data_IF_245224719539
#
_entry.id   IF_245224719539
#
_cell.length_a   1.000
_cell.length_b   1.000
_cell.length_c   1.000
_cell.angle_alpha   90.00
_cell.angle_beta   90.00
_cell.angle_gamma   90.00
#
_symmetry.space_group_name_H-M   'P 1'
#
loop_
_entity.id
_entity.type
_entity.pdbx_description
1 polymer ?
#
# COMPACT_ATOMS: atom_id res chain seq x y z
N UNK A 1 -30.66 1.42 -6.62
CA UNK A 1 -29.91 1.53 -7.41
C UNK A 1 -28.57 1.09 -7.58
N UNK A 2 -28.34 0.66 -8.75
CA UNK A 2 -26.91 0.09 -8.99
C UNK A 2 -26.08 0.85 -10.00
N UNK A 3 -25.65 1.99 -9.64
CA UNK A 3 -24.51 2.49 -10.59
C UNK A 3 -22.85 2.22 -11.00
N UNK A 4 -22.81 2.80 -11.80
CA UNK A 4 -21.01 2.02 -12.32
C UNK A 4 -20.29 2.49 -10.90
N UNK A 5 -19.02 2.00 -10.63
CA UNK A 5 -18.35 1.98 -9.79
C UNK A 5 -17.16 2.92 -10.22
N UNK A 6 -16.63 3.70 -9.58
CA UNK A 6 -15.04 4.39 -9.92
C UNK A 6 -14.28 4.72 -8.95
N UNK A 7 -12.91 3.75 -8.95
CA UNK A 7 -12.14 4.03 -8.18
C UNK A 7 -11.17 4.79 -8.15
N UNK A 8 -10.87 5.74 -7.49
CA UNK A 8 -9.94 6.95 -7.50
C UNK A 8 -9.26 6.80 -6.00
N UNK A 9 -7.53 7.22 -6.86
CA UNK A 9 -6.84 6.97 -5.60
C UNK A 9 -5.88 8.29 -5.40
N UNK A 10 -5.73 8.74 -4.04
CA UNK A 10 -5.61 10.21 -3.75
C UNK A 10 -3.78 10.34 -3.99
N UNK A 11 -3.82 11.79 -4.09
CA UNK A 11 -2.51 12.18 -4.43
C UNK A 11 -1.41 12.30 -3.60
N UNK A 12 -0.06 13.25 -3.95
CA UNK A 12 0.47 13.35 -2.91
C UNK A 12 0.22 14.29 -1.68
N UNK A 13 0.67 13.98 -0.40
CA UNK A 13 0.11 14.65 0.52
C UNK A 13 -0.62 14.22 1.53
N UNK A 14 -1.02 12.98 0.90
CA UNK A 14 -2.48 11.87 1.83
C UNK A 14 -1.66 10.68 2.63
N UNK A 15 -0.42 10.65 2.76
CA UNK A 15 0.18 10.40 3.55
C UNK A 15 0.81 9.99 4.58
N UNK A 16 0.93 8.79 6.08
CA UNK A 16 1.25 9.07 7.08
C UNK A 16 2.07 7.66 7.54
N UNK A 17 3.40 8.41 8.64
CA UNK A 17 3.98 7.20 8.85
C UNK A 17 3.09 5.56 9.48
N UNK A 18 3.58 4.87 9.13
CA UNK A 18 2.75 3.62 9.32
C UNK A 18 1.50 3.00 8.09
N UNK A 19 1.54 4.35 7.35
CA UNK A 19 0.50 3.86 6.41
C UNK A 19 0.25 2.44 5.91
N UNK A 20 -0.58 1.45 5.97
CA UNK A 20 -0.73 0.31 5.02
C UNK A 20 -0.17 -0.94 6.33
N UNK A 21 0.15 -0.87 7.40
CA UNK A 21 0.65 -1.65 8.12
C UNK A 21 -0.53 -2.52 8.46
N UNK A 22 -1.67 -2.31 8.41
CA UNK A 22 -2.47 -3.06 8.85
C UNK A 22 -3.27 -3.92 8.13
N UNK A 23 -3.11 -3.38 6.85
CA UNK A 23 -3.36 -3.32 5.54
C UNK A 23 -2.90 -4.95 5.79
N UNK A 24 -1.40 -4.79 5.15
CA UNK A 24 -0.26 -5.61 5.03
C UNK A 24 -0.05 -6.80 5.85
N UNK A 25 -0.33 -6.71 7.49
CA UNK A 25 -0.37 -8.06 8.09
C UNK A 25 -1.39 -8.63 8.11
N UNK A 26 -2.82 -7.74 7.33
CA UNK A 26 -4.04 -8.67 7.72
C UNK A 26 -4.14 -9.57 6.30
N UNK A 27 -3.60 -8.98 5.08
CA UNK A 27 -3.44 -10.31 4.21
C UNK A 27 -2.13 -10.07 3.65
N UNK A 28 -2.20 -11.12 3.48
CA UNK A 28 -0.54 -12.10 2.90
C UNK A 28 -0.39 -11.25 1.71
N UNK A 29 -1.59 -11.31 0.40
CA UNK A 29 -1.12 -10.17 -0.55
C UNK A 29 -0.75 -8.92 -0.61
N UNK A 30 -1.63 -8.17 0.68
CA UNK A 30 -0.62 -6.82 0.59
C UNK A 30 0.22 -6.69 1.13
N UNK A 31 1.29 -7.53 1.66
CA UNK A 31 1.87 -7.72 2.17
C UNK A 31 3.19 -8.44 0.88
N UNK A 32 2.59 -9.16 0.26
CA UNK A 32 3.64 -9.11 -1.12
C UNK A 32 3.76 -8.40 -1.98
N UNK A 33 2.77 -7.09 -2.03
CA UNK A 33 3.34 -5.78 -2.77
C UNK A 33 3.99 -5.27 -2.43
N UNK A 34 4.44 -5.16 -0.81
CA UNK A 34 5.31 -4.45 -0.43
C UNK A 34 7.11 -5.04 -0.48
N UNK A 35 6.75 -6.81 -0.60
CA UNK A 35 8.06 -7.14 -1.08
C UNK A 35 8.38 -7.09 -2.34
N UNK A 36 7.56 -7.27 -3.41
CA UNK A 36 7.44 -6.59 -4.68
C UNK A 36 8.32 -5.43 -5.22
N UNK A 37 7.46 -4.73 -4.48
CA UNK A 37 8.19 -3.06 -4.82
C UNK A 37 9.53 -2.41 -3.67
N UNK A 38 9.60 -3.86 -2.88
CA UNK A 38 10.96 -3.91 -2.27
C UNK A 38 12.28 -4.33 -3.11
N UNK A 39 11.66 -5.39 -3.52
CA UNK A 39 12.60 -6.26 -5.05
C UNK A 39 12.89 -4.84 -6.12
N UNK A 40 12.00 -4.20 -6.81
CA UNK A 40 11.91 -3.56 -7.93
C UNK A 40 12.91 -2.20 -7.55
N UNK A 41 12.57 -1.92 -6.18
CA UNK A 41 13.59 -0.25 -5.77
C UNK A 41 14.89 -0.62 -5.36
N UNK A 42 15.20 -1.59 -5.04
CA UNK A 42 16.04 -2.01 -3.76
C UNK A 42 15.72 -0.92 -2.58
N UNK A 43 14.89 -0.77 -2.60
CA UNK A 43 14.70 0.35 -0.96
C UNK A 43 13.90 -0.76 0.10
N UNK A 44 14.41 -0.93 1.13
CA UNK A 44 12.80 -1.66 2.61
C UNK A 44 11.73 -0.98 2.50
N UNK A 45 10.82 -1.25 1.67
CA UNK A 45 9.90 -0.12 1.43
C UNK A 45 8.77 -0.84 3.08
N UNK A 46 8.94 -1.77 3.13
CA UNK A 46 8.39 -2.39 4.95
C UNK A 46 8.66 -1.22 5.87
N UNK A 47 10.22 -1.19 6.12
CA UNK A 47 10.65 -0.26 6.94
C UNK A 47 10.60 1.31 7.05
N UNK A 48 10.72 1.52 5.55
CA UNK A 48 10.15 3.09 4.94
C UNK A 48 8.78 3.34 5.19
N UNK A 49 7.92 2.40 5.15
CA UNK A 49 6.39 2.79 5.82
C UNK A 49 6.06 2.55 6.94
N UNK A 50 6.33 1.88 7.41
CA UNK A 50 6.01 1.27 8.44
C UNK A 50 6.97 0.69 10.14
#
# INVERSE_FOLDING_TARGET
MRGPIAFCFPGQGSLEAGMGREIAEAFPEAMEVFRIGSEASGLDLQRLCF
#
